data_IF_104761588492
#
_entry.id   IF_104761588492
#
_cell.length_a   1.000
_cell.length_b   1.000
_cell.length_c   1.000
_cell.angle_alpha   90.00
_cell.angle_beta   90.00
_cell.angle_gamma   90.00
#
_symmetry.space_group_name_H-M   'P 1'
#
loop_
_entity.id
_entity.type
_entity.pdbx_description
1 polymer ?
#
# COMPACT_ATOMS: atom_id res chain seq x y z
N UNK A 1 -8.14 -7.73 49.16
CA UNK A 1 -8.68 -7.23 49.59
C UNK A 1 -8.98 -5.86 48.55
N UNK A 2 -10.30 -5.68 48.94
CA UNK A 2 -11.15 -4.63 48.20
C UNK A 2 -10.16 -3.57 47.51
N UNK A 3 -10.03 -3.03 46.35
CA UNK A 3 -10.66 -1.56 45.73
C UNK A 3 -10.69 -1.58 43.99
N UNK A 4 -11.32 -0.89 43.30
CA UNK A 4 -12.92 -0.74 43.46
C UNK A 4 -12.85 0.12 41.31
N UNK A 5 -13.85 -0.02 40.98
CA UNK A 5 -14.12 0.02 39.61
C UNK A 5 -15.07 1.54 39.49
N UNK A 6 -15.65 2.12 38.39
CA UNK A 6 -15.71 3.43 37.89
C UNK A 6 -15.94 3.51 36.26
N UNK A 7 -17.90 4.31 36.50
CA UNK A 7 -18.59 3.94 35.49
C UNK A 7 -19.00 5.30 34.88
N UNK A 8 -19.29 5.31 33.42
CA UNK A 8 -19.94 5.84 32.45
C UNK A 8 -20.11 5.81 30.86
N UNK A 9 -21.49 4.98 30.71
CA UNK A 9 -22.84 5.87 29.85
C UNK A 9 -22.38 6.18 28.55
N UNK A 10 -23.39 5.96 27.85
CA UNK A 10 -23.59 6.40 25.57
C UNK A 10 -23.89 7.78 25.37
N UNK A 11 -23.64 8.19 24.40
CA UNK A 11 -24.46 9.41 23.70
C UNK A 11 -25.12 8.46 22.86
N UNK A 12 -26.34 9.18 22.48
CA UNK A 12 -27.06 8.88 20.94
C UNK A 12 -27.29 10.14 20.36
N UNK A 13 -27.10 10.93 19.26
CA UNK A 13 -27.72 11.98 18.37
C UNK A 13 -27.65 11.62 17.15
N UNK A 14 -28.68 11.61 16.44
CA UNK A 14 -29.04 11.83 14.98
C UNK A 14 -29.56 13.12 14.79
N UNK A 15 -28.71 13.95 14.26
CA UNK A 15 -29.44 15.25 13.52
C UNK A 15 -28.25 15.73 12.37
N UNK A 16 -28.08 15.31 11.51
CA UNK A 16 -27.24 15.86 10.21
C UNK A 16 -27.93 15.61 8.81
N UNK A 17 -29.38 14.98 8.45
CA UNK A 17 -29.82 14.52 7.58
C UNK A 17 -30.99 15.70 6.70
N UNK A 18 -31.06 16.98 7.49
CA UNK A 18 -31.89 17.92 6.91
C UNK A 18 -31.61 18.63 5.39
N UNK A 19 -30.15 18.70 5.01
CA UNK A 19 -30.07 19.78 4.17
C UNK A 19 -29.48 19.74 2.58
N UNK A 20 -29.67 17.82 2.12
CA UNK A 20 -29.28 17.43 1.23
C UNK A 20 -30.08 17.86 0.00
N UNK A 21 -31.72 17.68 0.08
CA UNK A 21 -32.65 17.85 -1.15
C UNK A 21 -32.95 19.07 -1.23
N UNK A 22 -32.04 19.48 -2.25
CA UNK A 22 -32.53 20.39 -3.94
C UNK A 22 -31.35 20.38 -4.70
N UNK A 23 -30.88 19.65 -5.64
CA UNK A 23 -30.22 19.79 -7.12
C UNK A 23 -30.56 19.67 -8.00
N UNK A 24 -31.83 19.86 -8.12
CA UNK A 24 -33.15 18.66 -8.97
C UNK A 24 -32.74 19.26 -10.41
N UNK A 25 -32.27 20.81 -10.64
CA UNK A 25 -32.90 21.36 -11.50
C UNK A 25 -31.34 22.21 -12.30
N UNK A 26 -31.13 21.71 -13.88
CA UNK A 26 -30.77 22.61 -14.52
C UNK A 26 -29.68 21.59 -15.52
N UNK A 27 -30.43 21.23 -17.08
CA UNK A 27 -29.89 21.07 -18.08
C UNK A 27 -29.26 21.37 -19.12
N UNK A 28 -28.34 21.92 -20.39
CA UNK A 28 -28.25 22.34 -21.66
C UNK A 28 -27.21 21.49 -22.69
N UNK A 29 -27.76 21.38 -23.56
CA UNK A 29 -28.41 21.84 -25.24
C UNK A 29 -27.66 20.88 -26.42
N UNK A 30 -28.83 20.81 -27.15
CA UNK A 30 -28.82 20.34 -28.50
C UNK A 30 -27.82 19.99 -29.56
N UNK A 31 -27.69 18.73 -29.59
CA UNK A 31 -26.86 18.48 -31.41
C UNK A 31 -28.09 17.09 -31.92
N UNK A 32 -28.29 17.23 -33.43
CA UNK A 32 -28.74 16.36 -33.84
C UNK A 32 -28.82 15.37 -34.59
N UNK A 33 -27.37 14.66 -34.76
CA UNK A 33 -26.71 13.93 -35.50
C UNK A 33 -25.64 13.14 -34.62
N UNK A 34 -25.51 12.06 -34.93
CA UNK A 34 -24.29 11.13 -34.87
C UNK A 34 -22.95 10.99 -35.73
N UNK A 35 -21.71 11.35 -34.72
CA UNK A 35 -20.66 12.12 -35.79
C UNK A 35 -19.65 10.78 -36.06
N UNK A 36 -19.71 9.20 -35.57
CA UNK A 36 -19.48 8.05 -36.23
C UNK A 36 -20.17 7.94 -37.47
N UNK A 37 -21.43 8.14 -37.51
CA UNK A 37 -22.05 7.13 -39.17
C UNK A 37 -22.99 8.42 -39.45
N UNK A 38 -22.89 9.87 -39.36
CA UNK A 38 -23.53 10.64 -39.77
C UNK A 38 -24.83 11.11 -40.21
N UNK A 39 -25.80 10.04 -39.20
CA UNK A 39 -26.88 9.81 -39.10
C UNK A 39 -27.89 11.07 -38.15
N UNK A 40 -28.95 11.15 -38.44
CA UNK A 40 -29.64 11.96 -37.27
C UNK A 40 -30.22 11.08 -36.33
N UNK A 41 -30.59 11.03 -35.17
CA UNK A 41 -31.16 10.38 -33.96
C UNK A 41 -32.39 10.94 -34.00
N UNK A 42 -32.97 9.66 -33.86
CA UNK A 42 -34.29 9.16 -33.72
C UNK A 42 -35.21 9.43 -32.24
N UNK A 43 -36.02 9.94 -31.45
CA UNK A 43 -36.43 9.87 -30.38
C UNK A 43 -36.20 8.07 -29.53
N UNK A 44 -36.04 6.84 -30.90
CA UNK A 44 -35.71 6.01 -29.87
C UNK A 44 -34.33 5.68 -30.00
N UNK A 45 -33.79 6.34 -30.30
CA UNK A 45 -31.79 6.04 -29.40
C UNK A 45 -31.27 6.33 -28.95
N UNK A 46 -30.18 6.07 -28.38
CA UNK A 46 -29.68 5.51 -26.99
C UNK A 46 -28.26 6.61 -27.73
N UNK A 47 -28.18 7.79 -26.88
CA UNK A 47 -27.30 9.00 -27.20
C UNK A 47 -25.62 8.83 -26.79
N UNK A 48 -24.54 8.44 -26.70
CA UNK A 48 -23.83 8.25 -26.32
C UNK A 48 -22.26 9.33 -26.53
N UNK A 49 -21.73 9.47 -25.70
CA UNK A 49 -20.32 10.16 -25.65
C UNK A 49 -19.53 9.90 -26.17
N UNK A 50 -18.53 10.15 -27.97
CA UNK A 50 -17.12 9.24 -28.28
C UNK A 50 -16.37 9.93 -27.75
N UNK A 51 -15.36 9.65 -27.77
CA UNK A 51 -13.37 10.52 -27.50
C UNK A 51 -12.79 9.46 -27.48
N UNK A 52 -11.40 10.02 -27.96
CA UNK A 52 -10.42 9.39 -27.95
C UNK A 52 -9.78 8.28 -27.31
N UNK A 53 -9.90 6.80 -27.04
CA UNK A 53 -9.28 6.26 -26.02
C UNK A 53 -7.68 6.85 -25.53
N UNK A 54 -6.90 7.27 -26.44
CA UNK A 54 -5.60 7.78 -26.29
C UNK A 54 -5.00 9.26 -25.86
N UNK A 55 -5.97 9.70 -26.21
CA UNK A 55 -5.64 11.53 -25.94
C UNK A 55 -7.02 12.20 -24.99
N UNK A 56 -7.97 11.04 -24.68
CA UNK A 56 -8.73 11.71 -23.94
C UNK A 56 -10.15 12.94 -24.52
N UNK A 57 -9.92 13.35 -25.71
CA UNK A 57 -10.34 14.32 -26.66
C UNK A 57 -11.89 13.95 -26.82
N UNK A 58 -12.83 14.57 -26.58
CA UNK A 58 -13.71 14.45 -26.95
C UNK A 58 -13.95 14.42 -28.74
N UNK A 59 -14.96 13.43 -29.10
CA UNK A 59 -14.71 13.56 -30.61
C UNK A 59 -16.10 13.80 -31.22
N UNK A 60 -17.25 13.53 -30.59
CA UNK A 60 -18.72 13.44 -30.87
C UNK A 60 -19.65 12.93 -30.13
N UNK A 61 -20.87 13.22 -30.50
CA UNK A 61 -22.01 12.67 -29.86
C UNK A 61 -21.94 11.12 -31.09
N UNK A 62 -22.19 10.18 -30.54
CA UNK A 62 -22.36 9.05 -30.91
C UNK A 62 -23.51 8.18 -30.92
N UNK A 63 -24.30 6.62 -31.54
CA UNK A 63 -25.30 6.34 -31.34
C UNK A 63 -24.30 5.26 -30.49
N UNK A 64 -24.95 4.57 -29.37
CA UNK A 64 -24.70 3.07 -28.41
C UNK A 64 -23.99 2.46 -29.46
N UNK A 65 -24.34 1.70 -30.37
CA UNK A 65 -23.75 0.52 -30.86
C UNK A 65 -22.81 1.75 -32.05
N UNK A 66 -22.90 2.61 -32.19
CA UNK A 66 -21.58 3.20 -33.23
C UNK A 66 -20.35 3.28 -32.40
N UNK A 67 -19.84 3.59 -31.36
CA UNK A 67 -18.98 3.65 -30.25
C UNK A 67 -18.28 2.18 -30.04
N UNK A 68 -19.90 1.57 -29.72
CA UNK A 68 -19.38 0.08 -29.31
C UNK A 68 -18.44 -0.64 -30.06
N UNK A 69 -18.28 -0.17 -31.32
CA UNK A 69 -17.77 -1.25 -32.53
C UNK A 69 -16.70 -0.31 -33.42
N UNK A 70 -16.11 1.03 -32.71
CA UNK A 70 -15.19 1.80 -33.77
C UNK A 70 -13.58 1.47 -32.27
N UNK A 71 -12.85 0.83 -33.70
CA UNK A 71 -11.69 0.69 -33.02
C UNK A 71 -10.08 1.22 -33.78
N UNK A 72 -9.57 1.81 -33.26
CA UNK A 72 -8.44 2.54 -33.50
C UNK A 72 -7.38 1.50 -33.28
N UNK A 73 -6.59 1.27 -34.74
CA UNK A 73 -5.35 0.33 -34.39
C UNK A 73 -4.34 0.83 -34.73
N UNK A 74 -3.02 1.32 -34.02
CA UNK A 74 -1.36 0.68 -34.73
C UNK A 74 -0.37 0.92 -33.86
N UNK A 75 0.63 -0.03 -33.62
CA UNK A 75 1.54 -0.41 -32.88
C UNK A 75 2.96 0.68 -32.97
N UNK A 76 4.18 0.71 -31.84
CA UNK A 76 5.51 0.98 -31.61
C UNK A 76 6.52 0.27 -31.58
N UNK A 77 7.52 0.46 -32.04
CA UNK A 77 8.64 -0.95 -31.98
C UNK A 77 9.73 -0.45 -31.12
N UNK A 78 9.93 -1.52 -30.45
CA UNK A 78 11.61 -1.12 -29.69
C UNK A 78 12.40 -2.21 -30.04
N UNK A 79 13.47 -1.54 -29.92
CA UNK A 79 14.86 -2.53 -30.23
C UNK A 79 15.50 -3.01 -28.98
N UNK A 80 15.85 -4.42 -29.24
CA UNK A 80 17.29 -4.85 -27.97
C UNK A 80 18.04 -6.02 -29.02
N UNK A 81 19.41 -5.84 -28.33
CA UNK A 81 19.95 -6.91 -28.87
C UNK A 81 20.96 -7.59 -27.45
N UNK A 82 21.43 -9.07 -28.22
CA UNK A 82 22.31 -9.48 -27.37
C UNK A 82 21.29 -10.74 -25.98
N UNK A 83 20.81 -11.56 -26.31
CA UNK A 83 20.74 -12.73 -25.18
C UNK A 83 21.27 -14.25 -26.09
N UNK A 84 22.00 -14.43 -26.55
CA UNK A 84 22.42 -15.45 -26.91
C UNK A 84 22.28 -16.81 -25.72
N UNK A 85 21.21 -18.33 -25.83
CA UNK A 85 21.31 -18.84 -25.20
C UNK A 85 20.16 -18.98 -23.85
N UNK A 86 18.90 -19.16 -24.33
CA UNK A 86 17.75 -19.96 -23.88
C UNK A 86 16.81 -19.39 -24.95
N UNK A 87 16.40 -20.58 -25.94
CA UNK A 87 15.27 -20.84 -26.61
C UNK A 87 13.80 -21.18 -25.42
N UNK A 88 12.77 -20.75 -25.59
CA UNK A 88 11.99 -20.15 -26.53
C UNK A 88 10.18 -19.43 -26.00
N UNK A 89 10.16 -18.03 -25.71
CA UNK A 89 8.97 -17.71 -25.99
C UNK A 89 7.79 -18.73 -25.02
N UNK A 90 7.59 -18.33 -24.32
CA UNK A 90 6.05 -18.18 -23.88
C UNK A 90 6.09 -17.01 -22.98
N UNK A 91 5.66 -15.84 -23.73
CA UNK A 91 4.53 -14.51 -23.39
C UNK A 91 4.68 -13.63 -22.32
N UNK A 92 5.37 -12.56 -22.93
CA UNK A 92 5.14 -11.36 -21.99
C UNK A 92 5.58 -10.09 -23.13
N UNK A 93 4.22 -10.98 -24.63
CA UNK A 93 4.28 -9.86 -25.58
C UNK A 93 2.51 -10.41 -25.90
N UNK A 94 1.52 -9.30 -25.16
CA UNK A 94 0.25 -9.60 -25.58
C UNK A 94 -0.12 -10.90 -24.42
N UNK A 95 -0.13 -10.90 -23.28
CA UNK A 95 -1.50 -11.19 -22.41
C UNK A 95 -1.91 -9.49 -21.77
N UNK A 96 -2.34 -8.86 -22.22
CA UNK A 96 -3.13 -7.88 -21.73
C UNK A 96 -3.32 -7.38 -19.85
N UNK A 97 -2.96 -6.80 -19.40
CA UNK A 97 -3.50 -6.24 -18.39
C UNK A 97 -2.82 -6.46 -17.03
N UNK A 98 -1.82 -6.00 -16.86
CA UNK A 98 -1.32 -5.21 -15.90
C UNK A 98 -1.04 -4.01 -15.09
N UNK A 99 -1.19 -3.89 -13.21
CA UNK A 99 -1.03 -2.70 -12.89
C UNK A 99 -0.13 -2.69 -11.63
N UNK A 100 0.49 -1.51 -11.65
CA UNK A 100 1.20 -1.09 -10.52
C UNK A 100 0.51 -0.13 -9.64
N UNK A 101 -0.16 -0.73 -8.57
CA UNK A 101 -1.13 0.04 -7.57
C UNK A 101 -0.49 0.33 -6.47
N UNK A 102 -0.61 1.61 -6.25
CA UNK A 102 -0.03 2.67 -5.22
C UNK A 102 -1.26 2.59 -3.93
N UNK A 103 -1.34 2.07 -3.37
CA UNK A 103 -2.72 2.02 -2.05
C UNK A 103 -1.92 2.47 -0.65
N UNK A 104 -2.40 3.37 -0.37
CA UNK A 104 -2.06 4.55 1.41
C UNK A 104 -3.46 3.89 2.44
N UNK A 105 -3.04 3.87 3.64
CA UNK A 105 -4.56 4.27 4.50
C UNK A 105 -4.36 4.99 4.65
N UNK A 106 -6.01 5.71 4.90
CA UNK A 106 -6.16 7.00 5.23
C UNK A 106 -6.03 6.70 7.04
N UNK A 107 -5.50 7.33 6.99
CA UNK A 107 -5.17 8.09 9.06
C UNK A 107 -5.12 6.51 9.87
N UNK A 108 -4.13 5.63 9.38
CA UNK A 108 -3.41 4.76 9.73
C UNK A 108 -3.97 4.52 11.43
N UNK A 109 -2.84 5.27 11.80
CA UNK A 109 -3.14 5.62 13.34
C UNK A 109 -4.12 6.19 14.06
N UNK A 110 -4.87 6.95 13.29
CA UNK A 110 -5.96 8.01 14.02
C UNK A 110 -6.84 6.59 13.89
N UNK A 111 -7.19 6.07 12.86
CA UNK A 111 -7.91 4.28 12.95
C UNK A 111 -7.90 3.53 13.66
N UNK A 112 -6.41 2.76 13.65
CA UNK A 112 -5.84 2.17 15.59
C UNK A 112 -5.88 3.19 16.65
N UNK A 113 -6.17 4.13 16.69
CA UNK A 113 -7.01 4.81 18.02
C UNK A 113 -7.93 5.30 18.23
N UNK A 114 -8.96 4.68 17.17
CA UNK A 114 -10.28 4.44 16.98
C UNK A 114 -10.76 3.30 17.59
N UNK A 115 -9.78 2.51 17.92
CA UNK A 115 -10.39 0.51 18.09
C UNK A 115 -10.30 0.66 20.01
N UNK A 116 -10.75 -0.28 20.06
CA UNK A 116 -10.51 -0.32 21.70
C UNK A 116 -9.18 -0.35 22.22
N UNK A 117 -8.33 0.31 22.79
CA UNK A 117 -7.49 0.26 23.48
C UNK A 117 -6.96 -0.05 24.95
N UNK A 118 -5.84 -0.74 25.39
CA UNK A 118 -5.68 -1.17 26.54
C UNK A 118 -5.27 0.64 27.49
N UNK A 119 -6.36 1.14 28.39
CA UNK A 119 -5.83 2.12 29.03
C UNK A 119 -5.60 2.09 30.69
N UNK A 120 -6.30 0.89 30.97
CA UNK A 120 -6.10 0.90 32.57
C UNK A 120 -6.64 -0.52 32.74
N UNK A 121 -6.88 -1.20 33.90
CA UNK A 121 -6.68 -2.70 34.82
C UNK A 121 -6.09 -3.40 34.14
N UNK A 122 -4.41 -3.65 33.55
CA UNK A 122 -3.82 -3.86 33.29
C UNK A 122 -3.39 -5.23 34.39
N UNK A 123 -3.45 -6.42 33.99
CA UNK A 123 -3.54 -7.65 35.16
C UNK A 123 -2.53 -9.11 34.25
N UNK A 124 -2.23 -9.84 34.87
CA UNK A 124 -1.49 -11.04 34.44
C UNK A 124 -2.97 -11.85 34.87
N UNK A 125 -2.69 -12.49 33.72
CA UNK A 125 -4.05 -14.27 33.45
C UNK A 125 -3.10 -14.72 34.29
N UNK A 126 -4.33 -15.27 35.06
CA UNK A 126 -3.80 -16.01 36.81
C UNK A 126 -3.74 -17.80 35.62
N UNK A 127 -4.54 -17.83 34.81
CA UNK A 127 -4.63 -19.85 33.63
C UNK A 127 -4.09 -18.98 32.88
N UNK A 128 -2.84 -19.67 32.15
CA UNK A 128 -2.45 -18.92 30.65
C UNK A 128 -2.77 -20.59 30.32
N UNK A 129 -2.74 -21.54 30.47
CA UNK A 129 -2.98 -22.86 30.03
C UNK A 129 -3.94 -22.88 29.23
N UNK A 130 -5.15 -22.78 30.10
CA UNK A 130 -6.45 -23.04 29.50
C UNK A 130 -6.73 -21.85 28.57
N UNK A 131 -5.91 -20.79 28.61
CA UNK A 131 -6.28 -19.52 27.65
C UNK A 131 -6.77 -20.07 26.41
N UNK A 132 -7.33 -19.77 25.74
CA UNK A 132 -7.46 -19.35 24.45
C UNK A 132 -7.96 -18.03 23.47
N UNK A 133 -7.16 -17.12 23.06
CA UNK A 133 -6.81 -16.02 22.43
C UNK A 133 -7.93 -15.96 21.30
N UNK A 134 -8.10 -17.45 20.57
CA UNK A 134 -9.13 -17.16 19.07
C UNK A 134 -10.65 -17.29 19.45
N UNK A 135 -11.13 -17.31 20.68
CA UNK A 135 -12.41 -17.21 21.16
C UNK A 135 -12.91 -15.64 21.68
N UNK A 136 -11.68 -15.10 21.45
CA UNK A 136 -12.20 -13.34 22.13
C UNK A 136 -12.82 -12.80 21.01
N UNK A 137 -13.75 -11.85 20.82
CA UNK A 137 -14.19 -11.14 19.64
C UNK A 137 -13.26 -10.08 19.89
N UNK A 138 -13.36 -9.58 18.72
CA UNK A 138 -12.38 -7.95 18.56
C UNK A 138 -13.23 -7.16 19.24
N UNK A 139 -14.61 -6.81 19.53
CA UNK A 139 -14.70 -5.57 20.16
C UNK A 139 -14.94 -6.33 21.67
N UNK A 140 -14.52 -6.85 22.09
CA UNK A 140 -13.75 -7.46 24.04
C UNK A 140 -13.72 -6.11 24.42
N UNK A 141 -14.59 -6.21 25.65
CA UNK A 141 -14.03 -5.16 26.85
C UNK A 141 -12.41 -5.57 26.96
N UNK A 142 -12.27 -6.52 26.85
CA UNK A 142 -10.70 -7.02 27.61
C UNK A 142 -10.34 -7.42 26.20
N UNK A 143 -8.87 -6.64 26.13
CA UNK A 143 -7.86 -7.12 25.37
C UNK A 143 -6.61 -7.29 25.93
N UNK A 144 -6.12 -8.44 25.40
CA UNK A 144 -4.92 -9.29 25.71
C UNK A 144 -3.59 -8.94 25.02
N UNK A 145 -2.40 -8.72 25.64
CA UNK A 145 -0.78 -8.81 25.16
C UNK A 145 -0.27 -9.98 25.63
N UNK A 146 0.43 -10.26 24.77
CA UNK A 146 0.86 -11.87 24.55
C UNK A 146 2.37 -12.24 24.16
N UNK A 147 3.54 -12.45 25.37
CA UNK A 147 4.46 -13.09 24.97
C UNK A 147 4.63 -14.50 24.15
N UNK A 148 5.16 -14.62 23.25
CA UNK A 148 4.54 -16.11 22.31
C UNK A 148 5.88 -16.82 21.34
N UNK A 149 6.25 -18.06 22.27
CA UNK A 149 7.18 -18.66 21.01
C UNK A 149 6.17 -18.78 19.85
N UNK A 150 7.13 -18.48 18.78
CA UNK A 150 6.41 -18.68 17.20
C UNK A 150 7.21 -19.54 16.21
N UNK A 151 7.02 -20.36 16.05
CA UNK A 151 7.18 -21.42 14.91
C UNK A 151 6.81 -20.53 13.42
N UNK A 152 8.11 -20.54 12.93
CA UNK A 152 7.45 -20.36 10.94
C UNK A 152 8.04 -21.40 9.93
N UNK A 153 6.79 -22.26 9.96
CA UNK A 153 6.91 -23.42 9.41
C UNK A 153 7.21 -22.93 7.66
N UNK A 154 7.98 -23.17 7.04
CA UNK A 154 8.80 -23.78 5.60
C UNK A 154 7.55 -23.52 4.47
N UNK A 155 5.90 -24.18 5.06
CA UNK A 155 4.90 -24.02 3.98
C UNK A 155 4.64 -22.55 3.56
N UNK A 156 4.52 -21.85 5.07
CA UNK A 156 4.10 -20.44 4.66
C UNK A 156 5.09 -19.18 4.28
N UNK A 157 6.35 -20.00 3.92
CA UNK A 157 7.67 -18.79 3.43
C UNK A 157 6.89 -18.44 2.27
N UNK A 158 6.92 -18.76 1.40
CA UNK A 158 6.19 -18.18 -0.19
C UNK A 158 4.60 -17.76 -0.02
N UNK A 159 3.73 -18.07 0.78
CA UNK A 159 2.33 -17.10 1.25
C UNK A 159 2.71 -16.07 2.14
N UNK A 160 3.82 -15.69 2.71
CA UNK A 160 3.73 -14.61 3.53
C UNK A 160 4.90 -14.03 3.24
N UNK A 161 5.89 -14.54 2.16
CA UNK A 161 7.37 -13.26 1.41
C UNK A 161 7.11 -12.37 1.36
N UNK A 162 5.47 -11.34 0.37
CA UNK A 162 5.92 -10.15 0.13
C UNK A 162 4.99 -9.33 1.55
N UNK A 163 4.52 -9.63 2.72
CA UNK A 163 4.40 -9.39 3.66
C UNK A 163 4.09 -10.18 5.02
N UNK A 164 5.27 -10.35 5.66
CA UNK A 164 5.45 -11.06 6.58
C UNK A 164 5.33 -10.60 8.16
N UNK A 165 4.65 -11.50 9.15
CA UNK A 165 3.82 -11.44 10.14
C UNK A 165 5.37 -10.98 11.73
N UNK A 166 4.85 -10.62 12.38
CA UNK A 166 5.82 -10.69 13.26
C UNK A 166 7.42 -9.55 13.31
N UNK A 167 7.48 -8.71 13.07
CA UNK A 167 8.91 -8.13 12.63
C UNK A 167 9.39 -8.30 13.65
N UNK A 168 10.80 -8.48 14.34
CA UNK A 168 12.03 -8.43 15.40
C UNK A 168 13.19 -7.53 14.98
N UNK A 169 13.65 -7.09 16.46
CA UNK A 169 14.95 -5.92 16.19
C UNK A 169 15.86 -6.88 16.39
N UNK A 170 16.27 -7.24 15.64
CA UNK A 170 17.97 -7.35 15.47
C UNK A 170 18.58 -7.68 14.57
N UNK A 171 19.95 -7.77 14.70
CA UNK A 171 21.20 -7.39 13.80
C UNK A 171 20.88 -8.13 12.41
N UNK A 172 20.83 -7.57 11.22
CA UNK A 172 20.96 -8.34 10.03
C UNK A 172 22.32 -8.92 9.69
N UNK A 173 22.15 -10.32 9.29
CA UNK A 173 23.71 -10.87 9.08
C UNK A 173 24.91 -10.10 8.69
N UNK A 174 25.87 -10.22 9.22
CA UNK A 174 27.40 -9.38 9.03
C UNK A 174 26.85 -7.57 9.14
N UNK A 175 26.11 -7.34 10.38
CA UNK A 175 25.89 -6.01 10.67
C UNK A 175 25.82 -6.16 11.64
N UNK A 176 26.13 -4.55 12.21
CA UNK A 176 26.85 -4.66 13.80
C UNK A 176 25.16 -4.01 15.05
N UNK A 177 24.70 -3.00 13.93
CA UNK A 177 23.12 -2.79 14.49
C UNK A 177 22.42 -3.08 14.32
N UNK A 178 22.01 -3.48 15.11
CA UNK A 178 20.13 -3.83 15.27
C UNK A 178 18.96 -2.93 14.59
N UNK A 179 18.16 -3.38 13.63
CA UNK A 179 17.51 -3.06 13.12
C UNK A 179 16.31 -4.00 12.94
N UNK A 180 14.77 -2.99 12.28
CA UNK A 180 13.63 -3.71 12.56
C UNK A 180 13.42 -4.60 11.19
N UNK A 181 13.51 -5.95 11.65
CA UNK A 181 13.87 -7.19 10.24
C UNK A 181 11.84 -7.47 10.51
N UNK A 182 11.94 -8.03 9.21
CA UNK A 182 10.43 -8.67 8.79
C UNK A 182 11.28 -10.29 8.36
N UNK A 183 11.18 -11.24 9.46
CA UNK A 183 12.01 -12.40 9.26
C UNK A 183 11.43 -13.61 9.17
N UNK A 184 11.32 -14.72 8.40
CA UNK A 184 10.53 -16.29 8.32
C UNK A 184 11.20 -17.14 9.34
N UNK A 185 12.12 -16.13 10.59
CA UNK A 185 12.66 -17.09 11.44
C UNK A 185 11.69 -17.56 12.69
N UNK A 186 11.62 -18.41 13.20
CA UNK A 186 11.53 -18.68 14.62
C UNK A 186 11.46 -17.79 15.57
N UNK A 187 10.59 -17.33 16.72
CA UNK A 187 10.73 -16.54 17.70
C UNK A 187 10.48 -16.97 18.48
N UNK A 188 11.07 -16.47 19.47
CA UNK A 188 11.12 -16.48 21.15
C UNK A 188 10.49 -15.88 22.16
N UNK A 189 10.03 -15.70 22.96
CA UNK A 189 9.52 -14.85 23.92
C UNK A 189 9.11 -13.71 23.11
N UNK A 190 8.06 -13.83 22.00
CA UNK A 190 7.78 -12.42 20.92
C UNK A 190 6.49 -11.84 21.82
N UNK A 191 6.29 -10.45 22.08
CA UNK A 191 5.29 -9.65 22.75
C UNK A 191 4.76 -8.77 21.46
N UNK A 192 3.11 -9.24 21.76
CA UNK A 192 2.16 -9.10 20.54
C UNK A 192 0.98 -9.10 21.27
N UNK A 193 0.56 -8.04 20.24
CA UNK A 193 -1.38 -7.88 20.48
C UNK A 193 -2.07 -8.72 19.92
N UNK A 194 -2.62 -9.77 21.01
CA UNK A 194 -3.59 -10.89 20.35
C UNK A 194 -4.57 -10.87 19.24
N UNK A 195 -4.69 -9.26 18.71
CA UNK A 195 -5.24 -9.56 17.36
C UNK A 195 -4.67 -9.47 15.94
N UNK A 196 -3.48 -9.55 16.41
CA UNK A 196 -2.45 -10.14 15.31
C UNK A 196 -1.98 -11.39 15.58
N UNK A 197 -2.22 -12.51 16.55
CA UNK A 197 -2.31 -13.42 16.81
C UNK A 197 -3.80 -14.15 15.83
N UNK A 198 -4.79 -13.16 15.90
CA UNK A 198 -5.71 -14.30 14.74
C UNK A 198 -5.26 -14.49 13.37
N UNK A 199 -4.16 -13.55 12.90
CA UNK A 199 -3.50 -14.25 11.85
C UNK A 199 -2.32 -14.90 11.64
N UNK A 200 -1.64 -14.91 12.99
CA UNK A 200 -0.49 -15.87 13.45
C UNK A 200 -0.97 -16.40 14.78
N UNK A 201 -1.19 -18.04 14.37
CA UNK A 201 -1.80 -18.75 15.94
C UNK A 201 -0.95 -18.40 17.08
N UNK A 202 -1.09 -18.46 18.75
CA UNK A 202 -0.69 -19.22 19.92
C UNK A 202 0.03 -18.04 20.34
N UNK A 203 0.49 -18.37 21.85
CA UNK A 203 -0.18 -18.01 23.50
C UNK A 203 1.26 -17.59 24.38
N UNK A 204 1.34 -17.22 25.35
CA UNK A 204 2.02 -16.14 25.86
C UNK A 204 2.20 -15.72 27.14
N UNK A 205 3.77 -14.70 27.81
CA UNK A 205 4.20 -13.83 28.74
C UNK A 205 4.96 -12.72 28.97
N UNK A 206 5.50 -12.08 29.13
CA UNK A 206 6.03 -10.88 29.67
C UNK A 206 6.26 -9.34 29.31
N UNK A 207 6.50 -8.63 30.06
CA UNK A 207 7.33 -7.16 30.70
C UNK A 207 6.77 -6.12 30.47
N UNK A 208 7.29 -5.00 31.61
CA UNK A 208 6.14 -3.81 31.77
C UNK A 208 6.84 -2.05 31.04
N UNK A 209 5.52 -1.01 30.70
CA UNK A 209 5.18 -0.09 30.96
C UNK A 209 3.63 0.41 30.65
N UNK A 210 3.01 1.26 30.78
CA UNK A 210 1.27 1.99 30.67
C UNK A 210 1.37 2.89 29.42
N UNK A 211 2.47 3.58 29.36
CA UNK A 211 2.71 4.44 28.38
C UNK A 211 3.01 3.18 26.66
N UNK A 212 4.14 2.36 27.07
CA UNK A 212 4.42 1.72 25.99
C UNK A 212 3.58 0.55 25.10
N UNK A 213 3.04 0.29 26.21
CA UNK A 213 1.38 -0.59 25.80
C UNK A 213 0.67 -0.04 24.78
N UNK A 214 0.09 1.27 25.73
CA UNK A 214 -0.61 2.18 24.66
C UNK A 214 -0.45 2.03 22.98
N UNK A 215 0.99 2.30 23.05
CA UNK A 215 1.86 2.36 21.84
C UNK A 215 1.71 1.68 21.41
N UNK A 216 2.02 0.14 21.77
CA UNK A 216 2.41 -0.48 21.05
C UNK A 216 1.33 -1.43 20.58
N UNK A 217 0.10 -1.07 21.60
CA UNK A 217 -1.06 -1.83 20.87
C UNK A 217 -1.56 -0.87 19.63
N UNK A 218 -1.08 0.55 19.43
CA UNK A 218 -1.46 1.30 18.40
C UNK A 218 -0.55 0.53 16.92
N UNK A 219 0.44 -0.07 17.25
CA UNK A 219 1.48 0.34 16.35
C UNK A 219 0.83 -1.35 15.69
N UNK A 220 0.73 -2.27 16.45
CA UNK A 220 0.05 -3.95 16.40
C UNK A 220 -1.58 -3.47 15.87
N UNK A 221 -2.29 -2.94 15.96
CA UNK A 221 -3.56 -3.06 15.58
C UNK A 221 -3.17 -2.05 14.30
N UNK A 222 -2.45 -1.11 13.69
CA UNK A 222 -2.06 -0.51 12.71
C UNK A 222 -1.60 -1.82 11.67
N UNK A 223 -0.50 -2.95 12.12
CA UNK A 223 -0.60 -4.13 11.03
C UNK A 223 -1.92 -4.60 10.59
N UNK A 224 -2.78 -4.80 11.64
CA UNK A 224 -4.40 -5.77 11.06
C UNK A 224 -4.37 -5.19 9.93
N UNK A 225 -4.57 -4.23 9.79
CA UNK A 225 -4.89 -3.08 8.91
C UNK A 225 -4.54 -3.66 7.83
N UNK A 226 -2.94 -3.86 7.60
CA UNK A 226 -2.56 -4.35 5.99
C UNK A 226 -2.53 -5.19 5.42
N UNK A 227 -2.74 -6.38 6.99
CA UNK A 227 -2.82 -7.56 6.94
C UNK A 227 -4.03 -8.20 6.54
N UNK A 228 -5.26 -8.13 6.95
CA UNK A 228 -6.66 -7.77 6.47
C UNK A 228 -6.79 -7.42 4.94
N UNK A 229 -6.42 -6.13 4.89
CA UNK A 229 -5.97 -5.97 3.42
C UNK A 229 -5.67 -6.81 2.45
N UNK A 230 -3.97 -7.29 2.78
CA UNK A 230 -3.19 -8.28 1.59
C UNK A 230 -3.90 -9.53 2.04
N UNK A 231 -3.91 -10.19 3.06
CA UNK A 231 -4.40 -11.52 3.37
C UNK A 231 -5.80 -12.17 3.09
N UNK A 232 -6.48 -11.37 3.60
CA UNK A 232 -8.01 -11.74 3.26
C UNK A 232 -8.77 -11.34 2.17
N UNK A 233 -8.15 -10.29 1.30
CA UNK A 233 -8.64 -9.82 0.44
C UNK A 233 -7.80 -9.50 -1.06
N UNK A 234 -6.79 -8.84 -0.81
CA UNK A 234 -6.01 -8.98 -2.50
C UNK A 234 -5.33 -10.11 -2.74
N UNK A 235 -4.75 -10.79 -1.89
CA UNK A 235 -4.01 -11.84 -2.04
C UNK A 235 -5.30 -13.05 -2.07
N UNK A 236 -6.29 -13.19 -1.69
CA UNK A 236 -7.28 -14.57 -2.80
C UNK A 236 -7.78 -14.24 -3.81
N UNK A 237 -7.96 -12.58 -3.85
CA UNK A 237 -8.86 -11.91 -4.99
C UNK A 237 -7.86 -12.09 -6.34
N UNK A 238 -6.60 -12.07 -6.44
CA UNK A 238 -6.05 -12.03 -6.88
C UNK A 238 -4.85 -13.27 -7.33
N UNK A 239 -4.60 -14.31 -6.14
CA UNK A 239 -3.83 -15.38 -5.71
C UNK A 239 -2.57 -15.18 -6.39
N UNK A 240 -1.99 -15.56 -6.93
CA UNK A 240 -0.69 -16.08 -7.50
C UNK A 240 -0.21 -14.63 -8.73
N UNK A 241 -1.49 -13.96 -8.76
CA UNK A 241 -1.16 -12.77 -9.87
C UNK A 241 -0.92 -11.69 -9.38
N UNK A 242 -1.01 -11.52 -8.05
CA UNK A 242 -1.08 -10.12 -6.99
C UNK A 242 0.50 -10.22 -6.17
N UNK A 243 1.27 -9.11 -6.04
CA UNK A 243 2.64 -9.25 -5.53
C UNK A 243 3.26 -7.80 -5.18
N UNK A 244 3.00 -7.90 -4.04
CA UNK A 244 3.51 -6.76 -3.06
C UNK A 244 4.78 -6.23 -3.19
N UNK A 245 4.88 -5.19 -3.91
CA UNK A 245 6.30 -4.72 -5.06
C UNK A 245 6.97 -3.89 -3.53
N UNK A 246 6.54 -3.38 -2.70
CA UNK A 246 7.12 -2.81 -1.60
C UNK A 246 5.83 -1.93 -0.49
N UNK A 247 6.57 -1.79 0.62
CA UNK A 247 5.93 -1.37 1.29
C UNK A 247 6.66 -0.16 2.83
N UNK A 248 5.77 0.56 2.47
CA UNK A 248 6.59 2.12 3.89
C UNK A 248 5.16 2.54 4.50
N UNK A 249 5.39 2.21 5.99
CA UNK A 249 4.82 2.15 7.03
C UNK A 249 2.97 1.69 7.39
N UNK A 250 2.50 2.73 6.03
CA UNK A 250 0.57 2.61 5.72
C UNK A 250 0.35 2.48 4.45
N UNK A 251 1.75 2.08 3.15
CA UNK A 251 1.29 2.56 2.08
C UNK A 251 2.00 0.88 1.33
N UNK A 252 1.15 0.28 0.70
CA UNK A 252 1.53 -0.72 0.02
C UNK A 252 1.69 -0.33 -1.67
N UNK A 253 3.23 -0.57 -2.74
CA UNK A 253 2.74 -0.85 -3.94
C UNK A 253 2.74 -2.47 -4.78
N UNK A 254 1.85 -2.43 -5.15
CA UNK A 254 1.32 -3.84 -5.95
C UNK A 254 1.87 -4.00 -7.73
N UNK A 255 2.27 -4.86 -7.85
CA UNK A 255 1.99 -5.39 -9.36
C UNK A 255 0.84 -6.34 -9.03
N UNK A 256 -0.37 -5.79 -10.19
CA UNK A 256 -1.06 -7.18 -10.13
C UNK A 256 -1.42 -7.31 -11.64
N UNK A 257 -1.45 -8.53 -12.14
CA UNK A 257 -1.99 -9.02 -13.23
C UNK A 257 -3.67 -9.00 -12.99
N UNK A 258 -4.79 -8.47 -13.95
CA UNK A 258 -6.17 -8.51 -14.27
C UNK A 258 -6.43 -7.59 -14.94
N UNK A 259 -7.58 -8.51 -16.14
CA UNK A 259 -8.19 -7.03 -17.03
C UNK A 259 -8.31 -5.75 -17.11
N UNK A 260 -8.97 -5.17 -15.91
CA UNK A 260 -9.34 -3.85 -14.99
C UNK A 260 -8.94 -3.97 -13.49
N UNK A 261 -8.07 -3.63 -13.24
CA UNK A 261 -8.32 -3.41 -11.85
C UNK A 261 -9.19 -2.11 -11.07
N UNK A 262 -9.43 -1.36 -11.91
CA UNK A 262 -10.48 -0.21 -11.06
C UNK A 262 -11.74 -0.60 -11.97
N UNK A 263 -12.25 -1.78 -12.32
CA UNK A 263 -13.77 -2.46 -11.86
C UNK A 263 -13.71 -2.87 -10.39
N UNK A 264 -12.54 -3.67 -10.17
CA UNK A 264 -12.60 -4.49 -8.97
C UNK A 264 -12.76 -3.55 -7.60
N UNK A 265 -11.95 -2.30 -8.13
CA UNK A 265 -12.24 -1.08 -7.15
C UNK A 265 -13.51 -0.48 -7.13
N UNK A 266 -14.31 -0.59 -8.04
CA UNK A 266 -15.58 0.23 -8.15
C UNK A 266 -16.46 -1.05 -7.81
N UNK A 267 -16.09 -2.52 -7.44
CA UNK A 267 -16.82 -3.62 -7.02
C UNK A 267 -16.76 -3.47 -5.83
N UNK A 268 -15.91 -3.15 -5.15
CA UNK A 268 -15.47 -3.51 -3.75
C UNK A 268 -14.95 -1.86 -3.47
N UNK A 269 -15.86 -1.23 -3.35
CA UNK A 269 -15.76 0.56 -3.51
C UNK A 269 -15.59 0.90 -1.87
N UNK A 270 -16.23 -0.06 -0.70
CA UNK A 270 -16.31 -0.07 0.58
C UNK A 270 -15.07 0.08 1.00
N UNK A 271 -14.01 -0.47 0.46
CA UNK A 271 -12.77 -0.75 0.73
C UNK A 271 -11.83 0.22 0.70
N UNK A 272 -12.16 1.06 -0.36
CA UNK A 272 -11.84 2.07 -0.89
C UNK A 272 -11.89 3.73 -0.67
N UNK A 273 -11.04 4.75 -0.30
CA UNK A 273 -11.46 6.10 -0.56
C UNK A 273 -10.64 6.28 -2.03
N UNK A 274 -11.74 6.88 -2.55
CA UNK A 274 -12.61 7.33 -3.83
C UNK A 274 -12.16 8.65 -4.19
N UNK A 275 -12.45 9.59 -3.18
CA UNK A 275 -12.88 10.47 -3.10
C UNK A 275 -12.20 11.57 -3.46
N UNK A 276 -10.75 11.64 -3.69
CA UNK A 276 -9.84 12.52 -4.57
C UNK A 276 -9.81 12.23 -6.15
N UNK A 277 -10.19 11.58 -6.59
CA UNK A 277 -10.53 10.88 -8.22
C UNK A 277 -11.03 12.58 -8.67
N UNK A 278 -10.54 12.74 -9.71
CA UNK A 278 -11.57 13.42 -10.56
C UNK A 278 -12.78 13.12 -10.72
N UNK A 279 -13.46 14.04 -10.82
CA UNK A 279 -15.20 14.01 -11.29
C UNK A 279 -15.56 13.42 -12.38
N UNK A 280 -14.63 13.35 -13.67
CA UNK A 280 -14.67 13.47 -14.79
C UNK A 280 -13.46 12.26 -15.03
N UNK A 281 -12.82 11.70 -14.16
CA UNK A 281 -12.03 10.36 -14.01
C UNK A 281 -12.25 9.26 -15.57
N UNK A 282 -11.57 8.95 -16.02
CA UNK A 282 -11.31 8.04 -17.05
C UNK A 282 -11.91 6.48 -16.92
N UNK A 283 -12.19 6.35 -15.57
CA UNK A 283 -11.96 5.09 -15.18
C UNK A 283 -13.95 5.12 -14.45
N UNK A 284 -14.55 5.83 -14.68
CA UNK A 284 -16.24 6.30 -13.92
C UNK A 284 -15.92 5.77 -12.63
N UNK A 285 -14.51 5.93 -11.79
CA UNK A 285 -14.97 5.38 -10.26
C UNK A 285 -15.79 6.81 -9.57
N UNK A 286 -16.49 5.90 -8.99
CA UNK A 286 -17.42 7.01 -8.21
C UNK A 286 -16.54 7.44 -6.89
N UNK A 287 -17.34 8.86 -6.60
CA UNK A 287 -16.17 9.39 -5.33
C UNK A 287 -16.59 9.19 -3.97
N UNK A 288 -16.20 7.98 -3.44
CA UNK A 288 -17.00 7.66 -1.90
C UNK A 288 -15.65 7.81 -1.34
N UNK A 289 -15.93 8.07 0.10
CA UNK A 289 -15.46 7.83 1.71
C UNK A 289 -14.44 8.44 1.50
N UNK A 290 -14.82 9.89 1.84
CA UNK A 290 -13.84 10.85 1.68
C UNK A 290 -13.07 10.63 3.33
N UNK A 291 -11.90 10.79 3.21
CA UNK A 291 -10.87 10.69 4.57
C UNK A 291 -11.46 9.43 5.49
N UNK A 292 -12.19 8.78 5.24
CA UNK A 292 -12.96 7.65 5.98
C UNK A 292 -11.51 6.95 7.01
N UNK A 293 -11.09 7.15 7.98
CA UNK A 293 -9.97 6.03 8.31
C UNK A 293 -9.78 5.05 7.75
N UNK A 294 -8.73 4.02 7.77
CA UNK A 294 -8.92 2.63 7.48
C UNK A 294 -9.09 2.16 6.10
N UNK A 295 -9.37 3.13 4.99
CA UNK A 295 -9.78 2.55 3.95
C UNK A 295 -8.96 2.68 3.51
N UNK A 296 -8.40 2.03 2.08
CA UNK A 296 -7.16 2.49 1.18
C UNK A 296 -7.46 3.33 0.54
N UNK A 297 -6.65 4.51 -0.23
CA UNK A 297 -6.82 5.85 -1.30
C UNK A 297 -5.88 4.65 -2.44
N UNK A 298 -6.08 5.36 -3.78
CA UNK A 298 -4.68 5.07 -4.65
C UNK A 298 -4.28 6.52 -4.76
N UNK A 299 -2.59 6.12 -4.33
CA UNK A 299 -2.17 7.72 -4.16
C UNK A 299 -2.13 8.32 -5.66
N UNK A 300 -1.73 7.49 -6.20
CA UNK A 300 -1.97 7.93 -7.94
C UNK A 300 -3.28 8.22 -8.68
N UNK A 301 -4.53 8.40 -7.99
CA UNK A 301 -5.68 9.01 -8.02
C UNK A 301 -5.79 8.80 -9.69
N UNK A 302 -5.97 7.63 -10.00
CA UNK A 302 -6.27 7.05 -11.82
C UNK A 302 -4.77 7.07 -12.43
N UNK A 303 -4.14 8.03 -12.07
CA UNK A 303 -3.00 8.11 -13.13
C UNK A 303 -2.07 6.08 -12.97
N UNK A 304 -1.87 5.69 -14.18
CA UNK A 304 -1.54 4.61 -14.41
C UNK A 304 0.54 4.60 -13.87
N UNK A 305 0.57 4.21 -12.58
CA UNK A 305 2.20 3.55 -12.54
C UNK A 305 2.93 3.29 -14.13
N UNK A 306 3.40 3.64 -14.64
CA UNK A 306 4.45 2.63 -15.29
C UNK A 306 5.63 1.98 -15.19
N UNK A 307 6.25 2.73 -13.97
CA UNK A 307 7.57 2.01 -13.62
C UNK A 307 7.84 2.50 -12.09
N UNK A 308 8.65 1.93 -10.93
CA UNK A 308 8.43 2.03 -9.97
C UNK A 308 10.18 1.09 -9.71
N UNK A 309 10.95 1.94 -8.75
CA UNK A 309 12.40 1.38 -8.46
C UNK A 309 12.08 1.41 -7.18
N UNK A 310 12.91 0.11 -6.65
CA UNK A 310 12.60 0.39 -4.61
C UNK A 310 14.01 -0.12 -4.83
N UNK A 311 14.95 0.54 -3.87
CA UNK A 311 15.89 0.20 -3.76
C UNK A 311 16.55 -0.26 -1.97
N UNK A 312 15.62 0.59 -1.00
CA UNK A 312 15.95 0.01 0.29
C UNK A 312 14.15 0.43 1.11
N UNK A 313 14.37 0.43 2.14
CA UNK A 313 13.57 1.14 2.85
C UNK A 313 13.41 2.51 3.14
N UNK A 314 12.43 3.35 2.56
CA UNK A 314 12.09 5.24 2.36
C UNK A 314 13.36 5.72 1.11
N UNK A 315 13.43 4.62 0.40
CA UNK A 315 14.56 4.94 -0.55
C UNK A 315 13.83 3.99 -1.95
N UNK A 316 13.13 4.66 -2.85
CA UNK A 316 12.01 4.26 -3.89
C UNK A 316 11.80 5.73 -4.86
N UNK A 317 11.58 5.44 -6.11
CA UNK A 317 10.80 5.99 -7.12
C UNK A 317 9.97 5.56 -8.05
N UNK A 318 8.72 6.46 -8.21
CA UNK A 318 7.63 5.84 -9.59
C UNK A 318 7.38 6.82 -10.27
N UNK A 319 7.60 6.85 -11.62
CA UNK A 319 6.48 7.37 -12.30
C UNK A 319 5.54 6.84 -13.28
N UNK A 320 4.79 7.28 -14.05
CA UNK A 320 3.43 7.42 -14.15
C UNK A 320 2.89 8.45 -14.83
N UNK A 321 1.80 8.21 -15.44
CA UNK A 321 1.52 8.57 -16.76
C UNK A 321 0.34 10.09 -16.38
N UNK A 322 1.20 11.37 -17.17
CA UNK A 322 0.53 12.92 -16.32
C UNK A 322 0.92 12.83 -15.15
N UNK A 323 1.97 12.72 -14.36
CA UNK A 323 2.47 12.68 -13.35
C UNK A 323 3.85 12.96 -13.01
N UNK A 324 4.39 14.03 -12.36
CA UNK A 324 5.62 14.16 -11.92
C UNK A 324 6.09 12.87 -11.29
N UNK A 325 7.30 12.29 -11.57
CA UNK A 325 8.06 11.38 -10.82
C UNK A 325 7.82 11.60 -9.37
N UNK A 326 7.04 10.27 -8.21
CA UNK A 326 7.58 10.89 -7.28
C UNK A 326 9.26 10.17 -6.51
N UNK A 327 9.78 10.64 -5.99
CA UNK A 327 11.43 10.55 -5.85
C UNK A 327 11.32 10.71 -4.32
N UNK A 328 11.86 9.15 -3.15
CA UNK A 328 11.82 9.35 -1.97
C UNK A 328 13.70 8.72 -1.57
N UNK A 329 14.19 9.75 -0.83
CA UNK A 329 15.50 9.36 -0.45
C UNK A 329 15.69 9.87 0.96
N UNK A 330 15.83 8.33 1.60
CA UNK A 330 15.82 8.68 3.09
C UNK A 330 17.08 9.83 3.60
N UNK A 331 16.86 10.44 4.60
CA UNK A 331 17.95 11.07 5.40
C UNK A 331 18.60 12.18 4.14
N UNK A 332 17.91 12.64 2.88
CA UNK A 332 18.52 13.45 1.70
C UNK A 332 17.23 14.50 1.95
N UNK A 333 17.83 15.92 2.08
CA UNK A 333 16.55 16.50 2.17
C UNK A 333 15.43 16.46 0.89
N UNK A 334 14.41 17.05 0.75
CA UNK A 334 13.45 17.05 -0.36
C UNK A 334 13.66 18.13 -1.38
N UNK A 335 14.52 18.97 -1.29
CA UNK A 335 14.40 20.28 -2.00
C UNK A 335 15.69 19.48 -2.91
N UNK A 336 16.72 18.50 -2.45
CA UNK A 336 17.90 17.93 -3.20
C UNK A 336 17.85 17.06 -3.77
N UNK A 337 16.68 16.04 -3.36
CA UNK A 337 16.05 15.20 -4.26
C UNK A 337 15.30 15.65 -5.41
N UNK A 338 14.23 16.83 -5.04
CA UNK A 338 13.58 17.40 -6.35
C UNK A 338 14.26 17.91 -7.19
N UNK A 339 15.84 18.55 -6.75
CA UNK A 339 16.45 19.39 -7.96
C UNK A 339 17.85 18.34 -8.64
N UNK A 340 18.18 17.83 -7.44
CA UNK A 340 19.50 16.49 -8.38
C UNK A 340 19.34 15.07 -8.05
N UNK A 341 18.50 14.83 -8.28
CA UNK A 341 18.15 13.16 -8.11
C UNK A 341 16.95 13.07 -9.23
N UNK A 342 17.16 12.27 -10.09
CA UNK A 342 16.21 11.79 -11.01
C UNK A 342 15.80 10.07 -11.06
N UNK A 343 14.99 9.38 -11.82
CA UNK A 343 13.86 8.70 -12.07
C UNK A 343 15.33 7.49 -12.44
N UNK A 344 15.89 7.88 -13.50
CA UNK A 344 17.23 7.40 -13.99
C UNK A 344 18.47 6.77 -12.91
N UNK A 345 18.58 8.20 -11.97
CA UNK A 345 19.90 7.95 -10.70
C UNK A 345 19.39 6.48 -10.14
N UNK A 346 18.02 6.45 -9.56
CA UNK A 346 17.42 4.95 -8.99
C UNK A 346 18.06 3.78 -9.71
N UNK A 347 17.35 3.89 -11.33
CA UNK A 347 17.54 2.80 -12.27
C UNK A 347 19.52 2.41 -12.23
N UNK A 348 19.77 3.46 -12.11
CA UNK A 348 21.54 3.19 -12.51
C UNK A 348 22.20 2.77 -11.15
N UNK A 349 21.49 3.15 -9.82
CA UNK A 349 22.06 2.84 -8.58
C UNK A 349 21.98 1.31 -8.48
N UNK A 350 20.29 0.47 -9.31
CA UNK A 350 20.01 -0.47 -8.80
C UNK A 350 21.22 -1.47 -9.78
N UNK A 351 21.02 -0.90 -11.07
CA UNK A 351 21.42 -1.74 -11.91
C UNK A 351 23.13 -2.21 -12.25
N UNK A 352 23.76 -1.23 -11.64
CA UNK A 352 25.11 -0.95 -11.88
C UNK A 352 25.99 -1.12 -10.28
N UNK A 353 24.79 -1.08 -9.64
CA UNK A 353 24.98 -1.86 -8.11
C UNK A 353 25.79 -0.13 -7.21
N UNK A 354 25.89 0.97 -7.73
CA UNK A 354 26.67 2.14 -7.27
C UNK A 354 26.25 2.73 -6.43
N UNK A 355 26.68 3.29 -4.91
CA UNK A 355 26.64 4.78 -4.70
C UNK A 355 26.29 5.67 -4.57
N UNK A 356 25.04 6.39 -4.93
CA UNK A 356 25.16 7.93 -5.36
C UNK A 356 25.32 8.86 -3.99
N UNK A 357 26.19 9.91 -3.67
CA UNK A 357 26.43 10.74 -3.00
C UNK A 357 26.24 12.23 -2.82
N UNK A 358 25.22 12.80 -2.31
CA UNK A 358 24.74 14.74 -2.63
C UNK A 358 25.15 15.29 -1.57
N UNK A 359 25.55 16.70 -1.23
CA UNK A 359 25.80 17.45 -0.78
C UNK A 359 24.29 17.96 -0.30
N UNK A 360 24.17 18.60 0.76
CA UNK A 360 22.82 18.89 1.70
C UNK A 360 23.37 19.78 2.82
N UNK A 361 22.83 21.15 3.28
CA UNK A 361 22.80 21.90 3.99
C UNK A 361 21.38 21.47 5.09
N UNK A 362 21.68 21.50 6.45
CA UNK A 362 20.99 21.47 7.36
C UNK A 362 21.33 22.29 8.37
N UNK A 363 19.84 22.93 9.15
CA UNK A 363 19.54 23.56 10.60
C UNK A 363 20.20 22.60 11.81
N UNK A 364 21.50 22.82 12.48
CA UNK A 364 21.21 22.17 13.68
C UNK A 364 21.65 22.77 14.77
N UNK A 365 21.27 22.08 16.12
CA UNK A 365 21.02 22.31 17.60
C UNK A 365 21.93 21.98 18.34
N UNK A 366 22.72 22.24 18.87
CA UNK A 366 23.25 21.69 19.60
C UNK A 366 23.88 22.54 21.04
N UNK A 367 23.00 22.21 22.24
CA UNK A 367 23.04 22.93 23.53
C UNK A 367 22.81 24.48 23.41
N UNK A 368 21.65 24.29 22.49
CA UNK A 368 20.79 25.34 22.33
C UNK A 368 21.90 26.59 21.31
N UNK A 369 22.71 26.33 20.82
CA UNK A 369 23.33 26.91 19.56
C UNK A 369 22.78 26.81 18.32
N UNK A 370 22.84 27.31 17.82
CA UNK A 370 22.06 26.86 16.01
C UNK A 370 23.05 27.24 15.43
N UNK A 371 23.05 25.98 14.26
CA UNK A 371 24.53 26.66 13.34
C UNK A 371 23.81 26.06 11.90
N UNK A 372 24.75 26.17 11.19
CA UNK A 372 24.18 25.77 9.63
C UNK A 372 25.58 24.47 9.30
N UNK A 373 24.89 23.08 9.16
CA UNK A 373 26.15 22.11 8.53
C UNK A 373 26.03 22.22 7.41
N UNK A 374 26.75 21.82 6.85
CA UNK A 374 27.10 21.45 4.87
C UNK A 374 27.26 19.93 5.79
N UNK A 375 27.00 18.85 5.05
CA UNK A 375 27.08 17.55 4.47
C UNK A 375 27.00 16.91 3.51
N UNK A 376 28.27 15.76 3.07
CA UNK A 376 27.45 15.08 2.12
C UNK A 376 27.24 13.65 2.77
N UNK A 377 26.24 13.27 2.02
CA UNK A 377 25.59 11.98 2.57
C UNK A 377 25.28 10.78 1.18
N UNK A 378 25.33 9.66 1.60
CA UNK A 378 24.83 8.76 0.31
C UNK A 378 23.33 9.01 -0.12
N UNK A 379 22.69 9.45 -1.16
CA UNK A 379 21.98 9.50 -1.42
C UNK A 379 20.94 8.28 -2.14
N UNK A 380 21.34 7.56 -2.74
CA UNK A 380 21.04 6.67 -2.85
C UNK A 380 22.00 5.41 -2.92
N UNK A 381 21.76 4.31 -2.48
CA UNK A 381 22.56 2.82 -2.17
C UNK A 381 21.50 1.65 -2.60
N UNK A 382 21.75 0.62 -3.31
CA UNK A 382 21.44 -0.75 -3.78
C UNK A 382 21.50 -1.75 -2.94
N UNK A 383 21.90 -1.53 -1.60
CA UNK A 383 22.24 -2.36 -0.19
C UNK A 383 20.91 -2.15 0.59
N UNK A 384 20.09 -3.37 0.44
CA UNK A 384 19.35 -3.80 1.43
C UNK A 384 19.61 -5.04 2.64
N UNK A 385 20.05 -4.02 3.47
CA UNK A 385 20.81 -5.06 4.72
C UNK A 385 19.53 -5.99 5.28
N UNK A 386 17.99 -4.87 5.27
CA UNK A 386 17.44 -5.78 5.91
C UNK A 386 17.06 -7.27 4.99
N UNK A 387 17.30 -7.29 3.81
CA UNK A 387 16.86 -8.11 2.86
C UNK A 387 17.49 -9.52 2.38
N UNK A 388 18.13 -10.44 1.95
CA UNK A 388 18.89 -11.07 1.36
C UNK A 388 18.60 -11.00 -0.09
N UNK A 389 19.57 -10.66 -1.31
CA UNK A 389 19.52 -9.98 -2.42
C UNK A 389 19.77 -11.29 -3.02
N UNK A 390 18.80 -11.42 -4.41
CA UNK A 390 19.26 -12.91 -4.87
C UNK A 390 20.42 -12.51 -5.94
N UNK A 391 21.17 -13.56 -5.93
CA UNK A 391 22.22 -12.91 -6.69
C UNK A 391 22.37 -12.84 -8.26
N UNK A 392 22.67 -12.27 -9.11
CA UNK A 392 22.16 -11.95 -10.75
C UNK A 392 20.87 -11.65 -10.28
N UNK A 393 20.01 -11.28 -9.72
CA UNK A 393 18.22 -10.81 -10.24
C UNK A 393 18.54 -9.50 -8.59
N UNK A 394 17.15 -8.93 -9.43
CA UNK A 394 16.41 -7.52 -8.61
C UNK A 394 15.47 -8.03 -7.16
N UNK A 395 15.59 -9.78 -7.55
CA UNK A 395 14.44 -10.05 -6.41
C UNK A 395 15.17 -9.96 -4.86
N UNK A 396 14.13 -9.78 -3.95
CA UNK A 396 15.09 -10.14 -2.54
C UNK A 396 13.58 -11.06 -1.88
N UNK A 397 14.43 -11.84 -1.39
CA UNK A 397 14.12 -12.84 0.23
C UNK A 397 13.87 -12.37 1.63
N UNK A 398 13.06 -12.36 2.02
CA UNK A 398 13.15 -12.33 3.69
C UNK A 398 14.37 -12.99 4.43
N UNK A 399 14.95 -12.38 5.43
CA UNK A 399 16.15 -13.28 6.61
C UNK A 399 15.35 -14.57 6.87
N UNK A 400 15.83 -15.76 6.40
CA UNK A 400 15.19 -16.91 6.82
C UNK A 400 14.29 -17.86 6.03
N UNK A 401 14.02 -16.92 4.86
CA UNK A 401 13.15 -17.62 3.61
C UNK A 401 14.35 -19.30 3.40
N UNK A 402 13.41 -20.49 3.00
CA UNK A 402 14.39 -21.50 2.76
C UNK A 402 14.70 -21.60 1.52
N UNK A 403 15.24 -20.31 0.32
CA UNK A 403 16.00 -20.30 -0.81
C UNK A 403 17.18 -19.50 -0.60
N UNK A 404 16.93 -18.77 1.00
CA UNK A 404 18.34 -17.75 1.08
C UNK A 404 19.95 -18.96 1.37
N UNK A 405 19.80 -19.77 1.24
CA UNK A 405 20.77 -21.29 1.05
C UNK A 405 22.27 -20.67 0.21
#
# INVERSE_FOLDING_TARGET
>A
MLKRAVINVQSTDNACFAWSVVAALHPAQNVSHCHVCEKPFTPDDTRVRDHCHLTGRYRGPAHSNCNLNYRDSRCIPVVFHNLSGYDTHFIIKEINSSYLMYYDVNNLYGWAMCQPLPYADFRWVDDVHNFDFTTIVLDSQTGYILEVDLQYPQHLHDAHTDLPFCPTREKPPGKRDDKLLATLCDKQNYVIHYRNLRHSSWSPYRKDSPPIYVGMCILDISKTCLYEFHHEYMAPVFRAKCKIMYTDTDSLIYHVECDDIYDVMKRDINRFDTSDYAVDNAYSIPLANKKVPGLMKDENNGAIMTEFVGLRAKMYALSGQGKKDTKKAKDVKSSVVAKSITFEDYTYCLNDAIEMTRRQSCIRSKLHEVYTLSETKIALSPHDDKRYIVSGSTDTLLWGHYRCK
#
